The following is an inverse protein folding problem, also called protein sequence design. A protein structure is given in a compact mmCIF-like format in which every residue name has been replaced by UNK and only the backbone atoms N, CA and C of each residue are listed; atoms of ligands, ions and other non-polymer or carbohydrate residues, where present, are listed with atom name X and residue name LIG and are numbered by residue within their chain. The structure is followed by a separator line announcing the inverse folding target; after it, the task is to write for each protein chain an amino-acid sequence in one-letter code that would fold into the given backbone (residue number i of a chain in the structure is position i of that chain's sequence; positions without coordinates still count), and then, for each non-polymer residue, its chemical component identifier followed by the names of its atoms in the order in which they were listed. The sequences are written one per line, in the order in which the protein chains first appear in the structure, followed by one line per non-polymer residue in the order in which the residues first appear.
data_IF_715642217551
#
_entry.id   IF_715642217551
#
_cell.length_a   1.000
_cell.length_b   1.000
_cell.length_c   1.000
_cell.angle_alpha   90.00
_cell.angle_beta   90.00
_cell.angle_gamma   90.00
#
_symmetry.space_group_name_H-M   'P 1'
#
loop_
_entity.id
_entity.type
_entity.pdbx_description
1 polymer ?
#
# COMPACT_ATOMS: atom_id res chain seq x y z
N UNK A 1 -32.61 -3.22 -15.05
CA UNK A 1 -31.80 -2.78 -16.19
C UNK A 1 -32.08 -1.51 -16.02
N UNK A 2 -31.34 -0.21 -15.55
CA UNK A 2 -31.52 0.99 -15.46
C UNK A 2 -29.95 1.34 -16.48
N UNK A 3 -30.53 1.86 -17.80
CA UNK A 3 -28.86 2.63 -18.63
C UNK A 3 -28.90 4.12 -17.90
N UNK A 4 -27.92 3.70 -17.46
CA UNK A 4 -27.06 5.04 -16.95
C UNK A 4 -26.61 5.57 -17.95
N UNK A 5 -27.28 6.62 -18.53
CA UNK A 5 -26.84 7.76 -19.37
C UNK A 5 -25.79 8.18 -19.17
N UNK A 6 -24.65 8.15 -19.54
CA UNK A 6 -23.08 8.69 -19.39
C UNK A 6 -23.57 10.15 -20.48
N UNK A 7 -24.11 11.52 -19.66
CA UNK A 7 -23.65 12.40 -20.26
C UNK A 7 -22.09 12.76 -20.40
N UNK A 8 -21.79 12.71 -21.63
CA UNK A 8 -20.09 13.10 -21.45
C UNK A 8 -19.69 14.27 -20.59
N UNK A 9 -19.17 14.53 -20.10
CA UNK A 9 -18.83 15.52 -18.90
C UNK A 9 -18.28 16.61 -19.66
N UNK A 10 -18.93 18.12 -19.64
CA UNK A 10 -18.33 19.49 -20.03
C UNK A 10 -17.13 19.42 -19.38
N UNK A 11 -16.35 20.56 -20.29
CA UNK A 11 -15.26 21.25 -20.13
C UNK A 11 -15.01 21.70 -19.15
N UNK A 12 -15.91 22.33 -18.97
CA UNK A 12 -15.94 23.03 -16.69
C UNK A 12 -15.84 21.87 -16.22
N UNK A 13 -16.68 20.56 -15.93
CA UNK A 13 -16.72 19.67 -15.02
C UNK A 13 -15.02 19.33 -14.80
N UNK A 14 -14.38 18.69 -16.35
CA UNK A 14 -13.33 18.70 -16.44
C UNK A 14 -11.91 19.39 -15.97
N UNK A 15 -12.29 20.99 -15.53
CA UNK A 15 -11.14 21.66 -15.20
C UNK A 15 -11.61 21.47 -14.33
N UNK A 16 -13.08 21.30 -13.47
CA UNK A 16 -13.04 21.59 -12.29
C UNK A 16 -12.40 20.07 -11.17
N UNK A 17 -12.41 19.24 -12.21
CA UNK A 17 -11.42 17.90 -11.71
C UNK A 17 -9.67 18.12 -11.63
N UNK A 18 -9.13 18.87 -12.35
CA UNK A 18 -8.05 19.09 -12.37
C UNK A 18 -7.57 20.13 -11.59
N UNK A 19 -8.19 21.07 -11.38
CA UNK A 19 -8.16 22.14 -10.17
C UNK A 19 -8.33 21.69 -8.62
N UNK A 20 -9.04 20.39 -8.64
CA UNK A 20 -9.36 19.93 -7.78
C UNK A 20 -8.00 18.90 -6.80
N UNK A 21 -7.21 18.54 -8.17
CA UNK A 21 -6.12 17.40 -8.02
C UNK A 21 -4.75 18.50 -7.14
N UNK A 22 -5.33 19.87 -7.37
CA UNK A 22 -3.61 21.01 -6.93
C UNK A 22 -3.33 20.57 -5.75
N UNK A 23 -3.96 20.61 -4.37
CA UNK A 23 -3.45 20.16 -3.56
C UNK A 23 -2.97 19.10 -3.01
N UNK A 24 -3.24 17.88 -3.87
CA UNK A 24 -2.62 17.01 -3.68
C UNK A 24 -1.39 16.57 -4.16
N UNK A 25 -1.28 17.02 -5.38
CA UNK A 25 0.09 17.74 -6.23
C UNK A 25 0.80 18.14 -5.29
N UNK A 26 1.07 19.49 -4.94
CA UNK A 26 1.34 19.99 -3.44
C UNK A 26 1.97 19.30 -2.67
N UNK A 27 1.32 18.34 -1.90
CA UNK A 27 0.94 17.19 -0.91
C UNK A 27 2.39 16.31 -1.07
N UNK A 28 2.12 15.81 -2.29
CA UNK A 28 3.17 14.37 -2.65
C UNK A 28 4.49 14.83 -4.11
N UNK A 29 4.71 15.85 -4.61
CA UNK A 29 5.82 16.58 -5.28
C UNK A 29 7.00 16.33 -4.22
N UNK A 30 7.44 15.53 -4.89
CA UNK A 30 9.11 14.66 -4.62
C UNK A 30 9.03 14.32 -3.55
N UNK A 31 7.78 13.53 -2.83
CA UNK A 31 7.66 12.61 -2.15
C UNK A 31 7.88 10.70 -2.43
N UNK A 32 8.00 10.31 -1.87
CA UNK A 32 7.84 8.63 -2.14
C UNK A 32 6.77 7.99 -1.78
N UNK A 33 6.20 6.82 -2.84
CA UNK A 33 5.26 6.11 -2.67
C UNK A 33 5.49 4.99 -3.36
N UNK A 34 5.49 4.08 -1.49
CA UNK A 34 5.40 2.58 -1.93
C UNK A 34 4.48 1.91 -2.31
N UNK A 35 4.00 1.76 -3.63
CA UNK A 35 2.71 0.12 -4.04
C UNK A 35 2.85 -0.80 -4.57
N UNK A 36 2.61 -1.58 -3.37
CA UNK A 36 2.63 -3.11 -3.41
C UNK A 36 1.83 -3.39 -4.96
N UNK A 37 1.81 -4.51 -5.77
CA UNK A 37 0.68 -4.56 -6.76
C UNK A 37 0.66 -6.28 -7.14
N UNK A 38 -0.41 -6.65 -7.07
CA UNK A 38 -0.51 -8.21 -6.79
C UNK A 38 -2.11 -8.30 -7.19
N UNK A 39 -2.58 -9.73 -7.04
CA UNK A 39 -3.81 -9.93 -7.14
C UNK A 39 -4.16 -10.36 -8.71
N UNK A 40 -5.94 -10.17 -9.27
CA UNK A 40 -6.23 -10.25 -9.89
C UNK A 40 -5.63 -9.48 -10.99
N UNK A 41 -5.78 -7.87 -10.44
CA UNK A 41 -4.89 -6.56 -11.40
C UNK A 41 -3.59 -7.24 -11.95
N UNK A 42 -2.83 -8.16 -11.78
CA UNK A 42 -2.06 -8.54 -12.23
C UNK A 42 -2.15 -9.45 -13.53
N UNK A 43 -3.57 -10.10 -13.81
CA UNK A 43 -3.81 -11.23 -14.40
C UNK A 43 -5.07 -10.53 -16.00
N UNK A 44 -5.59 -9.25 -15.55
CA UNK A 44 -6.83 -8.19 -16.62
C UNK A 44 -5.59 -7.52 -17.27
N UNK A 45 -5.70 -7.77 -18.56
CA UNK A 45 -4.82 -6.79 -19.26
C UNK A 45 -5.51 -5.49 -19.10
N UNK A 46 -6.44 -4.68 -19.04
CA UNK A 46 -7.08 -3.44 -19.03
C UNK A 46 -6.38 -2.86 -17.76
N UNK A 47 -6.94 -3.67 -16.39
CA UNK A 47 -6.31 -3.25 -15.12
C UNK A 47 -4.54 -3.12 -15.11
N UNK A 48 -4.18 -4.07 -15.52
CA UNK A 48 -2.52 -4.28 -16.27
C UNK A 48 -2.27 -2.59 -16.80
N UNK A 49 -2.98 -1.98 -17.86
CA UNK A 49 -2.77 -0.90 -18.40
C UNK A 49 -3.00 0.48 -17.94
N UNK A 50 -4.47 0.38 -17.18
CA UNK A 50 -4.34 1.22 -16.58
C UNK A 50 -3.78 1.54 -15.13
N UNK A 51 -3.08 0.49 -14.16
CA UNK A 51 -2.13 0.40 -13.38
C UNK A 51 -0.77 0.90 -13.74
N UNK A 52 -0.18 0.86 -15.24
CA UNK A 52 1.26 1.21 -15.57
C UNK A 52 0.67 2.77 -16.29
N UNK A 53 -0.50 3.16 -16.32
CA UNK A 53 -0.63 5.00 -16.73
C UNK A 53 -0.70 5.63 -15.64
N UNK A 54 -1.56 4.84 -14.75
CA UNK A 54 -1.14 5.46 -12.91
C UNK A 54 0.39 5.51 -12.70
N UNK A 55 1.21 4.69 -12.98
CA UNK A 55 2.56 4.93 -12.01
C UNK A 55 3.46 5.66 -13.38
N UNK A 56 2.81 6.22 -14.31
CA UNK A 56 3.40 7.23 -15.05
C UNK A 56 3.23 8.71 -15.08
N UNK A 57 1.58 8.59 -14.35
CA UNK A 57 0.80 10.01 -14.38
C UNK A 57 1.74 10.12 -12.73
N UNK A 58 1.64 9.74 -11.55
CA UNK A 58 2.31 9.73 -10.62
C UNK A 58 3.65 10.20 -11.11
N UNK A 59 4.47 10.04 -11.36
CA UNK A 59 5.92 10.03 -12.02
C UNK A 59 5.71 11.61 -12.46
N UNK A 60 5.17 11.67 -14.01
CA UNK A 60 4.79 13.34 -14.16
C UNK A 60 4.75 14.26 -12.94
N UNK A 61 3.91 13.89 -12.36
CA UNK A 61 3.73 14.88 -11.56
C UNK A 61 4.20 15.11 -10.11
N UNK A 62 5.93 14.67 -10.45
CA UNK A 62 6.42 14.64 -9.17
C UNK A 62 6.83 14.03 -8.20
N UNK A 63 5.98 12.92 -8.10
CA UNK A 63 5.77 11.50 -7.04
C UNK A 63 7.21 10.68 -7.57
N UNK A 64 7.66 10.09 -6.55
CA UNK A 64 8.39 9.20 -7.02
C UNK A 64 7.81 7.83 -6.63
N UNK A 65 7.53 7.03 -7.62
CA UNK A 65 6.67 5.81 -7.08
C UNK A 65 7.67 4.57 -7.29
N UNK A 66 7.72 4.07 -6.22
CA UNK A 66 8.17 2.26 -6.01
C UNK A 66 7.39 1.18 -6.30
N UNK A 67 7.61 0.46 -7.43
CA UNK A 67 6.58 -0.53 -7.24
C UNK A 67 6.92 -1.95 -6.60
N UNK A 68 6.62 -2.39 -5.95
CA UNK A 68 6.90 -4.13 -5.31
C UNK A 68 5.74 -4.71 -5.56
N UNK A 69 6.22 -6.16 -6.52
CA UNK A 69 5.01 -6.93 -6.81
C UNK A 69 5.29 -8.15 -6.44
N UNK A 70 4.17 -9.08 -6.50
CA UNK A 70 3.87 -10.46 -6.57
C UNK A 70 3.75 -10.96 -7.76
N UNK A 71 3.30 -12.18 -7.89
CA UNK A 71 3.45 -13.13 -8.87
C UNK A 71 2.46 -14.49 -8.71
N UNK A 72 1.48 -14.47 -7.68
CA UNK A 72 1.34 -15.97 -7.16
C UNK A 72 0.36 -16.31 -8.34
N UNK A 73 -0.43 -15.54 -8.96
CA UNK A 73 -1.40 -16.69 -10.78
C UNK A 73 -0.67 -16.95 -11.24
N UNK A 74 0.79 -16.55 -11.98
CA UNK A 74 1.57 -16.48 -12.91
C UNK A 74 2.25 -17.83 -12.71
N UNK A 75 2.93 -17.78 -10.68
CA UNK A 75 4.04 -19.29 -10.72
C UNK A 75 2.83 -20.10 -10.36
N UNK A 76 1.60 -19.78 -10.20
CA UNK A 76 0.70 -21.21 -10.02
C UNK A 76 0.63 -21.29 -11.39
N UNK A 77 0.12 -20.92 -12.20
CA UNK A 77 -0.04 -21.47 -13.86
C UNK A 77 1.37 -22.05 -14.26
N UNK A 78 2.42 -21.65 -13.68
CA UNK A 78 3.90 -22.50 -14.63
C UNK A 78 4.42 -23.13 -13.41
N UNK A 79 3.92 -23.77 -12.24
CA UNK A 79 4.24 -24.75 -11.60
C UNK A 79 3.01 -25.84 -12.23
N UNK A 80 2.10 -25.45 -12.32
CA UNK A 80 1.07 -25.89 -13.34
C UNK A 80 1.75 -27.27 -14.32
N UNK A 81 1.93 -26.42 -15.50
CA UNK A 81 2.87 -26.68 -16.77
C UNK A 81 3.54 -27.27 -16.56
N UNK A 82 5.05 -27.40 -15.44
CA UNK A 82 5.70 -28.20 -15.22
C UNK A 82 5.40 -29.49 -14.35
N UNK A 83 3.81 -29.72 -14.32
CA UNK A 83 3.59 -30.68 -12.69
C UNK A 83 4.31 -30.88 -11.63
N UNK A 84 4.18 -29.97 -11.33
CA UNK A 84 5.09 -29.19 -10.09
C UNK A 84 3.76 -28.98 -9.05
N UNK A 85 4.12 -29.62 -7.87
CA UNK A 85 2.65 -29.41 -7.20
C UNK A 85 3.18 -28.22 -5.84
N UNK A 86 1.79 -27.56 -6.31
CA UNK A 86 1.83 -25.97 -5.46
C UNK A 86 0.55 -26.15 -4.56
N UNK A 87 0.73 -25.48 -2.89
CA UNK A 87 0.24 -26.23 -1.89
C UNK A 87 0.43 -24.23 -1.50
N UNK A 88 -0.80 -24.46 -0.44
CA UNK A 88 -0.85 -23.08 0.05
C UNK A 88 -1.32 -23.28 1.53
N UNK A 89 -0.23 -23.11 2.79
CA UNK A 89 -0.66 -23.14 4.19
C UNK A 89 -0.82 -21.50 5.06
N UNK A 90 -1.40 -21.47 5.62
CA UNK A 90 -1.59 -19.84 5.99
C UNK A 90 -1.96 -18.98 5.22
N UNK A 91 -2.13 -18.93 3.93
CA UNK A 91 -2.48 -18.34 2.66
C UNK A 91 -0.95 -17.91 2.35
N UNK A 92 0.42 -18.37 2.54
CA UNK A 92 1.40 -18.31 2.10
C UNK A 92 1.52 -19.59 1.26
N UNK A 93 2.81 -19.24 0.54
CA UNK A 93 3.14 -21.00 -0.68
C UNK A 93 3.79 -21.88 -0.08
N UNK A 94 3.77 -22.75 0.13
CA UNK A 94 4.57 -23.53 0.71
C UNK A 94 5.53 -23.84 -0.93
N UNK A 95 7.36 -23.75 -0.74
CA UNK A 95 8.31 -23.20 -2.22
C UNK A 95 9.16 -24.31 -1.31
N UNK A 96 9.38 -25.30 -2.31
CA UNK A 96 10.04 -26.24 -2.00
C UNK A 96 11.67 -25.75 -2.99
N UNK A 97 12.76 -26.66 -3.07
CA UNK A 97 13.78 -26.11 -3.64
C UNK A 97 13.12 -26.19 -5.13
N UNK A 98 12.80 -26.90 -5.54
CA UNK A 98 12.87 -27.07 -7.07
C UNK A 98 11.47 -25.47 -7.21
N UNK A 99 10.53 -25.36 -6.40
CA UNK A 99 9.61 -24.56 -6.80
C UNK A 99 10.25 -23.07 -6.69
N UNK A 100 11.30 -23.05 -5.74
CA UNK A 100 11.60 -21.65 -5.62
C UNK A 100 13.10 -21.27 -6.88
N UNK A 101 13.24 -22.19 -7.57
CA UNK A 101 13.95 -21.85 -9.02
C UNK A 101 12.85 -21.46 -9.86
N UNK A 102 11.61 -21.83 -10.27
CA UNK A 102 10.62 -21.26 -10.94
C UNK A 102 10.11 -20.76 -10.21
N UNK A 103 9.91 -20.13 -8.97
CA UNK A 103 9.45 -19.27 -8.45
C UNK A 103 10.36 -17.70 -9.14
N UNK A 104 11.88 -18.13 -9.02
CA UNK A 104 12.60 -17.30 -8.87
C UNK A 104 12.73 -16.53 -10.52
N UNK A 105 12.51 -17.47 -11.41
CA UNK A 105 12.49 -17.27 -12.83
C UNK A 105 10.82 -16.61 -13.27
N UNK A 106 10.21 -17.04 -12.92
CA UNK A 106 8.60 -16.19 -13.00
C UNK A 106 8.59 -15.12 -12.46
N UNK A 107 8.64 -14.52 -10.96
CA UNK A 107 9.12 -13.16 -10.99
C UNK A 107 9.94 -12.20 -11.46
N UNK A 108 11.25 -13.01 -11.65
CA UNK A 108 12.09 -11.93 -12.32
C UNK A 108 11.93 -11.90 -13.80
N UNK A 109 11.86 -13.11 -14.62
CA UNK A 109 12.34 -13.25 -15.96
C UNK A 109 11.11 -13.00 -16.63
N UNK A 110 9.71 -12.91 -15.77
CA UNK A 110 8.41 -12.97 -16.10
C UNK A 110 7.48 -11.63 -16.21
N UNK A 111 7.16 -11.56 -14.73
CA UNK A 111 5.69 -10.77 -13.73
C UNK A 111 6.79 -9.23 -13.93
N UNK A 112 7.95 -9.29 -13.46
CA UNK A 112 9.20 -8.54 -13.09
C UNK A 112 9.33 -7.81 -14.72
N UNK A 113 9.53 -8.28 -15.95
CA UNK A 113 9.77 -7.71 -16.78
C UNK A 113 8.86 -7.45 -18.11
N UNK A 114 7.21 -8.18 -17.53
CA UNK A 114 5.77 -8.02 -18.52
C UNK A 114 5.87 -6.59 -17.98
N UNK A 115 5.54 -6.25 -16.74
CA UNK A 115 5.24 -4.64 -15.86
C UNK A 115 6.16 -3.65 -16.17
N UNK A 116 7.50 -4.28 -16.09
CA UNK A 116 8.47 -2.65 -17.19
C UNK A 116 8.28 -2.54 -18.05
N UNK A 117 7.85 -3.60 -18.98
CA UNK A 117 7.89 -3.09 -20.30
C UNK A 117 6.48 -2.36 -20.58
N UNK A 118 5.51 -2.87 -19.69
CA UNK A 118 4.24 -2.59 -19.92
C UNK A 118 4.03 -0.83 -19.66
N UNK A 119 4.74 -0.45 -18.80
CA UNK A 119 5.35 1.02 -17.94
C UNK A 119 6.30 1.31 -18.59
N UNK A 120 7.22 0.98 -19.26
CA UNK A 120 8.15 1.48 -20.47
C UNK A 120 7.49 1.28 -21.50
N UNK A 121 5.69 1.06 -22.43
CA UNK A 121 5.35 1.06 -23.25
C UNK A 121 4.76 2.98 -23.45
N UNK A 122 4.31 3.70 -22.23
CA UNK A 122 4.25 4.85 -21.73
C UNK A 122 5.15 5.93 -21.78
N UNK A 123 5.84 5.33 -20.80
CA UNK A 123 7.39 6.41 -20.69
C UNK A 123 8.51 5.32 -19.97
N UNK A 124 10.00 5.56 -20.65
CA UNK A 124 10.44 4.94 -20.44
C UNK A 124 11.23 5.19 -19.27
N UNK A 125 11.17 4.99 -18.22
CA UNK A 125 11.19 5.52 -16.88
C UNK A 125 11.64 4.02 -16.00
N UNK A 126 10.73 2.38 -16.42
CA UNK A 126 10.85 1.72 -15.30
C UNK A 126 11.98 0.48 -15.22
N UNK A 127 12.93 0.33 -14.12
CA UNK A 127 13.75 -0.46 -13.95
C UNK A 127 13.50 -1.49 -13.28
N UNK A 128 13.47 -2.93 -13.23
CA UNK A 128 13.17 -3.76 -12.70
C UNK A 128 14.81 -4.30 -11.61
N UNK A 129 13.98 -4.39 -10.73
CA UNK A 129 15.20 -5.26 -9.49
C UNK A 129 14.26 -6.68 -8.92
N UNK A 130 15.32 -7.00 -8.19
CA UNK A 130 14.83 -8.27 -7.46
C UNK A 130 15.37 -7.74 -5.38
N UNK A 131 15.32 -8.51 -4.68
CA UNK A 131 15.98 -8.33 -3.24
C UNK A 131 16.77 -8.88 -3.27
N UNK A 132 17.47 -9.67 -4.34
CA UNK A 132 18.92 -9.68 -4.41
C UNK A 132 20.01 -8.93 -5.15
N UNK A 133 19.48 -7.79 -6.19
CA UNK A 133 19.73 -6.85 -6.22
C UNK A 133 20.70 -5.86 -5.77
N UNK A 134 21.97 -5.63 -6.07
CA UNK A 134 22.59 -4.65 -5.03
C UNK A 134 22.59 -5.07 -3.43
N UNK A 135 21.94 -6.48 -2.87
CA UNK A 135 21.71 -6.23 -1.12
C UNK A 135 20.64 -5.73 -1.02
N UNK A 136 19.87 -5.63 -1.24
CA UNK A 136 18.65 -4.99 -1.44
C UNK A 136 17.57 -5.71 -0.23
N UNK A 137 17.45 -6.92 -0.59
CA UNK A 137 16.86 -7.38 0.95
C UNK A 137 17.55 -8.57 1.60
N UNK A 138 17.54 -8.92 2.88
CA UNK A 138 18.27 -9.61 3.62
C UNK A 138 16.72 -10.69 3.86
N UNK A 139 16.81 -11.80 3.79
CA UNK A 139 15.75 -12.75 4.03
C UNK A 139 16.21 -13.63 5.49
N UNK A 140 15.20 -14.02 6.57
CA UNK A 140 15.14 -14.91 7.11
C UNK A 140 14.02 -16.30 6.89
N UNK A 141 14.59 -17.59 7.59
CA UNK A 141 13.12 -18.21 6.99
C UNK A 141 12.11 -17.96 8.21
N UNK A 142 10.78 -18.15 7.04
CA UNK A 142 9.47 -17.99 7.60
C UNK A 142 8.56 -19.43 7.71
N UNK A 143 8.34 -19.76 9.01
CA UNK A 143 7.04 -20.55 8.57
C UNK A 143 5.73 -19.77 9.38
N UNK A 144 4.60 -20.54 9.46
CA UNK A 144 3.25 -19.95 10.13
C UNK A 144 2.76 -21.02 10.71
N UNK A 145 1.82 -20.82 11.72
CA UNK A 145 0.49 -21.29 12.42
C UNK A 145 -0.31 -21.61 11.85
N UNK A 146 -0.89 -23.15 12.05
CA UNK A 146 -2.33 -23.12 10.91
C UNK A 146 -2.39 -24.18 12.51
N UNK A 147 -3.89 -24.01 12.42
CA UNK A 147 -5.11 -24.23 14.06
C UNK A 147 -3.71 -24.92 14.74
N UNK A 148 -2.64 -23.70 15.23
CA UNK A 148 -1.80 -24.11 16.47
C UNK A 148 -0.87 -24.46 16.21
N UNK A 149 -0.68 -25.71 14.97
CA UNK A 149 0.63 -26.07 14.58
C UNK A 149 1.59 -25.08 13.98
N UNK A 150 2.80 -25.08 14.19
CA UNK A 150 3.81 -24.59 13.17
C UNK A 150 4.26 -25.62 12.11
N UNK A 151 3.88 -24.81 10.85
CA UNK A 151 4.08 -25.52 9.58
C UNK A 151 5.18 -25.06 8.65
N UNK A 152 6.04 -25.71 8.36
CA UNK A 152 6.76 -25.38 7.76
C UNK A 152 6.97 -24.89 6.13
N UNK A 153 7.75 -24.11 5.88
CA UNK A 153 6.80 -23.58 4.13
C UNK A 153 7.81 -23.83 3.50
N UNK A 154 9.10 -24.31 4.22
CA UNK A 154 10.17 -24.64 2.88
C UNK A 154 11.10 -23.39 2.64
N UNK A 155 11.26 -22.58 1.36
CA UNK A 155 11.93 -21.18 1.34
C UNK A 155 11.08 -19.98 1.17
N UNK A 156 10.31 -20.06 2.66
CA UNK A 156 9.44 -18.84 2.31
C UNK A 156 10.16 -18.17 3.67
N UNK A 157 10.35 -16.44 3.38
CA UNK A 157 11.53 -15.76 3.94
C UNK A 157 10.47 -14.61 4.34
N UNK A 158 10.79 -13.75 5.19
CA UNK A 158 10.35 -12.83 5.90
C UNK A 158 11.94 -11.47 5.52
N UNK A 159 11.39 -10.05 5.08
CA UNK A 159 12.38 -9.38 5.33
C UNK A 159 12.84 -8.46 6.73
N UNK A 160 14.73 -8.99 7.07
CA UNK A 160 14.47 -8.70 8.14
C UNK A 160 15.86 -7.26 7.53
N UNK A 161 16.19 -7.71 6.64
CA UNK A 161 17.63 -6.15 6.61
C UNK A 161 17.02 -5.99 4.94
N UNK A 162 16.92 -3.85 4.83
CA UNK A 162 16.66 -3.44 3.73
C UNK A 162 18.38 -2.29 3.56
N UNK A 163 18.65 -2.95 2.18
CA UNK A 163 19.52 -1.66 1.82
C UNK A 163 18.94 -1.00 0.62
N UNK A 164 18.85 0.36 0.71
CA UNK A 164 18.15 1.34 -0.43
C UNK A 164 18.64 1.63 -1.05
N UNK A 165 20.20 2.17 -1.22
CA UNK A 165 20.81 2.26 -1.97
C UNK A 165 20.76 2.24 -3.17
N UNK A 166 20.44 1.11 -3.72
CA UNK A 166 20.40 0.45 -4.91
C UNK A 166 18.70 1.37 -5.51
N UNK A 167 17.72 1.35 -5.52
CA UNK A 167 16.61 2.01 -5.15
C UNK A 167 16.78 3.35 -5.33
N UNK A 168 17.32 3.76 -4.30
CA UNK A 168 17.21 5.53 -3.90
C UNK A 168 18.16 5.82 -5.16
N UNK A 169 19.12 5.44 -5.77
CA UNK A 169 19.86 5.35 -6.84
C UNK A 169 18.98 5.81 -8.14
N UNK A 170 17.75 4.68 -8.26
CA UNK A 170 17.15 4.50 -9.35
C UNK A 170 15.99 5.92 -9.00
N UNK A 171 15.70 6.60 -8.15
CA UNK A 171 14.57 7.15 -7.66
C UNK A 171 15.54 8.24 -8.27
N UNK A 172 16.89 8.76 -7.66
CA UNK A 172 17.58 10.25 -7.70
C UNK A 172 17.85 10.28 -9.66
N UNK A 173 18.01 8.85 -10.28
CA UNK A 173 17.92 9.11 -12.00
C UNK A 173 16.84 9.26 -12.22
N UNK A 174 15.52 9.47 -11.77
CA UNK A 174 14.47 9.97 -12.29
C UNK A 174 13.46 8.59 -12.80
N UNK A 175 14.43 6.95 -11.90
CA UNK A 175 13.44 6.18 -12.64
C UNK A 175 12.57 5.63 -11.69
N UNK A 176 12.01 4.63 -12.42
CA UNK A 176 10.51 3.97 -11.20
C UNK A 176 11.09 2.37 -11.04
N UNK A 177 11.64 2.05 -9.94
CA UNK A 177 11.96 1.02 -9.46
C UNK A 177 10.85 -0.20 -9.27
N UNK A 178 11.49 -1.14 -9.37
CA UNK A 178 9.98 -2.82 -9.88
C UNK A 178 10.64 -3.86 -9.41
N UNK A 179 10.31 -4.04 -7.85
CA UNK A 179 10.75 -4.66 -7.13
C UNK A 179 10.21 -6.27 -7.13
N UNK A 180 10.40 -7.43 -7.77
CA UNK A 180 10.15 -8.81 -7.03
C UNK A 180 10.37 -9.10 -5.69
N UNK A 181 9.54 -9.56 -4.71
CA UNK A 181 9.67 -9.95 -3.70
C UNK A 181 10.19 -11.41 -3.83
N UNK A 182 11.34 -11.36 -4.17
CA UNK A 182 13.05 -12.42 -3.23
C UNK A 182 13.59 -12.18 -2.93
N UNK A 183 14.83 -12.18 -1.77
CA UNK A 183 15.49 -12.57 -1.09
C UNK A 183 16.54 -13.50 -0.74
N UNK A 184 17.79 -13.31 -0.45
CA UNK A 184 18.72 -14.12 0.01
C UNK A 184 18.59 -13.89 1.22
N UNK A 185 18.46 -15.32 2.70
CA UNK A 185 19.28 -15.11 3.37
C UNK A 185 20.63 -14.70 3.41
N UNK A 186 21.15 -14.77 4.92
CA UNK A 186 22.75 -14.81 5.16
C UNK A 186 23.72 -16.02 4.23
N UNK A 187 23.06 -16.60 4.36
CA UNK A 187 24.03 -17.57 3.79
C UNK A 187 23.98 -17.85 1.89
N UNK A 188 23.42 -16.81 1.29
CA UNK A 188 23.37 -17.00 0.02
C UNK A 188 21.61 -17.48 -0.56
N UNK A 189 20.92 -18.53 0.44
CA UNK A 189 19.74 -18.73 -0.36
C UNK A 189 18.55 -18.27 -0.43
N UNK A 190 17.94 -18.16 -1.53
CA UNK A 190 16.83 -17.19 -2.09
C UNK A 190 15.44 -18.06 -1.53
N UNK A 191 14.77 -17.22 -1.01
CA UNK A 191 13.27 -17.19 -0.14
C UNK A 191 12.28 -16.74 -1.25
N UNK A 192 11.34 -17.15 -1.40
CA UNK A 192 10.03 -16.32 -1.65
C UNK A 192 9.55 -15.42 -0.59
N UNK A 193 9.32 -14.36 -0.91
CA UNK A 193 8.79 -13.25 -0.19
C UNK A 193 7.61 -12.66 -0.07
N UNK A 194 6.64 -12.50 0.90
CA UNK A 194 5.40 -11.99 0.70
C UNK A 194 5.75 -10.50 0.55
N UNK A 195 4.59 -10.32 -1.15
CA UNK A 195 5.29 -9.03 -1.69
C UNK A 195 4.45 -7.69 -0.94
N UNK A 196 3.44 -8.29 0.43
CA UNK A 196 3.20 -7.18 0.95
C UNK A 196 3.96 -6.44 2.33
N UNK A 197 4.78 -8.12 2.51
CA UNK A 197 5.59 -7.46 3.97
C UNK A 197 6.94 -7.24 3.34
N UNK A 198 7.39 -7.31 2.02
CA UNK A 198 8.45 -6.63 1.14
C UNK A 198 8.39 -5.38 0.89
N UNK A 199 6.99 -5.01 0.44
CA UNK A 199 6.87 -3.52 0.22
C UNK A 199 6.74 -2.61 1.53
N UNK A 200 6.11 -3.36 2.83
CA UNK A 200 6.17 -2.74 3.82
C UNK A 200 7.23 -2.35 4.47
N UNK A 201 8.54 -3.31 4.59
CA UNK A 201 9.86 -3.22 4.67
C UNK A 201 10.29 -2.09 4.19
N UNK A 202 10.22 -1.96 2.68
CA UNK A 202 11.13 -1.51 1.91
C UNK A 202 10.47 0.04 2.24
N UNK A 203 9.09 0.19 2.13
CA UNK A 203 8.54 1.30 2.28
C UNK A 203 8.96 1.95 3.38
N UNK A 204 9.47 1.77 4.97
CA UNK A 204 9.92 1.99 6.27
C UNK A 204 11.25 2.30 5.81
N UNK A 205 12.07 1.34 5.63
CA UNK A 205 13.55 1.48 4.93
C UNK A 205 14.08 3.17 4.06
N UNK A 206 13.19 3.40 3.57
CA UNK A 206 13.01 4.51 2.44
C UNK A 206 12.45 5.71 2.82
N UNK A 207 12.06 5.75 4.35
CA UNK A 207 11.24 6.37 4.75
C UNK A 207 9.98 7.12 4.13
N UNK A 208 9.27 6.39 2.95
CA UNK A 208 8.22 6.79 2.17
C UNK A 208 7.25 7.89 2.91
N UNK A 209 6.63 8.03 2.12
CA UNK A 209 5.58 8.99 3.15
C UNK A 209 4.00 8.09 2.61
N UNK A 210 3.93 7.45 2.07
CA UNK A 210 2.85 6.38 2.16
C UNK A 210 3.10 4.98 1.38
N UNK A 211 2.45 3.74 1.69
CA UNK A 211 2.14 3.07 1.36
C UNK A 211 0.49 2.22 0.57
N UNK A 212 0.76 1.98 -0.25
CA UNK A 212 -0.51 1.45 -0.99
C UNK A 212 -0.45 0.09 -1.76
N UNK A 213 -1.68 -0.78 -0.76
CA UNK A 213 -1.67 -2.07 -0.98
C UNK A 213 -3.06 -2.70 -1.93
N UNK A 214 -2.80 -2.70 -3.22
CA UNK A 214 -3.90 -2.99 -4.18
C UNK A 214 -4.07 -4.88 -3.93
N UNK A 215 -5.27 -4.80 -3.87
CA UNK A 215 -5.87 -6.23 -3.70
C UNK A 215 -6.78 -6.24 -4.17
N UNK A 216 -7.87 -7.52 -3.85
CA UNK A 216 -8.80 -8.02 -5.07
C UNK A 216 -10.27 -7.84 -3.96
N UNK A 217 -10.20 -7.01 -2.77
CA UNK A 217 -11.07 -6.40 -1.88
C UNK A 217 -10.91 -5.50 -2.14
N UNK A 218 -12.15 -4.21 -1.45
CA UNK A 218 -12.23 -2.66 -1.55
C UNK A 218 -11.90 -2.03 -0.20
N UNK A 219 -11.49 -2.84 0.57
CA UNK A 219 -10.70 -2.50 2.12
C UNK A 219 -11.56 -3.63 3.41
N UNK A 220 -11.14 -2.59 4.13
CA UNK A 220 -11.67 -3.27 5.22
C UNK A 220 -12.98 -3.79 5.90
N UNK A 221 -14.09 -4.20 5.96
CA UNK A 221 -15.38 -4.54 6.60
C UNK A 221 -15.70 -4.72 7.44
N UNK A 222 -16.41 -3.81 8.00
CA UNK A 222 -16.59 -3.58 9.62
C UNK A 222 -17.50 -4.82 10.15
N UNK A 223 -17.95 -5.34 9.19
CA UNK A 223 -18.46 -6.66 10.35
C UNK A 223 -18.62 -7.76 9.17
N UNK A 224 -17.67 -8.27 8.40
CA UNK A 224 -17.87 -9.35 7.69
C UNK A 224 -18.47 -10.76 8.03
N UNK A 225 -19.20 -11.25 7.26
CA UNK A 225 -19.84 -11.37 6.19
C UNK A 225 -20.79 -10.23 6.19
N UNK A 226 -21.69 -9.92 7.63
CA UNK A 226 -22.93 -9.04 7.79
C UNK A 226 -23.24 -7.88 6.99
N UNK A 227 -21.61 -6.97 6.71
CA UNK A 227 -21.95 -5.85 5.94
C UNK A 227 -21.24 -5.95 5.28
N UNK A 228 -20.89 -4.85 4.01
CA UNK A 228 -20.11 -4.82 3.10
C UNK A 228 -19.89 -3.01 3.30
N UNK A 229 -19.67 -2.80 4.24
CA UNK A 229 -19.38 -1.40 4.45
C UNK A 229 -17.96 -1.54 4.86
N UNK A 230 -17.22 -0.41 4.22
CA UNK A 230 -15.78 -0.52 4.07
C UNK A 230 -15.76 0.37 5.32
N UNK A 231 -14.55 -0.10 6.26
CA UNK A 231 -13.71 0.97 6.87
C UNK A 231 -12.94 2.38 6.41
N UNK A 232 -13.09 2.93 5.86
CA UNK A 232 -12.77 4.43 5.57
C UNK A 232 -11.07 4.48 6.03
N UNK A 233 -11.17 4.81 7.34
CA UNK A 233 -10.24 5.24 8.02
C UNK A 233 -9.98 4.64 9.70
N UNK A 234 -9.06 4.11 9.96
CA UNK A 234 -8.55 3.41 11.42
C UNK A 234 -6.72 3.41 11.93
N UNK A 235 -6.77 4.34 13.14
CA UNK A 235 -5.45 3.99 13.79
C UNK A 235 -4.69 2.78 13.85
N UNK A 236 -3.46 2.34 13.95
CA UNK A 236 -2.87 1.83 13.93
C UNK A 236 -3.54 0.94 15.60
N UNK A 237 -3.48 1.33 16.78
CA UNK A 237 -4.25 0.73 17.95
C UNK A 237 -5.64 0.13 17.43
N UNK A 238 -6.56 0.34 16.67
CA UNK A 238 -8.07 0.30 16.35
C UNK A 238 -7.62 -1.05 15.83
N UNK A 239 -6.36 -0.89 14.57
CA UNK A 239 -6.56 -1.89 13.26
C UNK A 239 -6.01 -3.03 14.28
N UNK A 240 -5.01 -3.13 15.47
CA UNK A 240 -4.73 -4.12 16.27
C UNK A 240 -5.58 -4.75 16.82
N UNK A 241 -6.89 -4.26 17.62
CA UNK A 241 -7.70 -4.72 18.16
C UNK A 241 -8.70 -5.64 17.27
N UNK A 242 -8.45 -5.04 15.89
CA UNK A 242 -9.60 -5.81 15.44
C UNK A 242 -8.88 -7.37 14.28
N UNK A 243 -6.93 -7.03 14.37
CA UNK A 243 -6.09 -8.69 13.84
C UNK A 243 -6.59 -9.47 14.10
N UNK A 244 -6.85 -9.96 15.25
CA UNK A 244 -7.96 -11.33 15.67
C UNK A 244 -9.51 -12.08 15.08
N UNK A 245 -10.09 -11.21 14.49
CA UNK A 245 -10.89 -11.12 13.46
C UNK A 245 -10.76 -11.49 12.00
N UNK A 246 -9.80 -10.96 11.89
CA UNK A 246 -9.40 -10.74 10.20
C UNK A 246 -9.33 -12.74 9.44
N UNK A 247 -10.18 -12.14 8.18
CA UNK A 247 -9.66 -13.34 7.49
C UNK A 247 -8.25 -13.43 7.26
N UNK A 248 -7.65 -15.09 6.95
CA UNK A 248 -6.11 -15.30 6.49
C UNK A 248 -6.02 -14.38 5.23
N UNK A 249 -6.98 -14.10 4.28
CA UNK A 249 -6.43 -13.60 3.48
C UNK A 249 -5.95 -11.98 3.75
N UNK A 250 -6.69 -11.37 4.58
CA UNK A 250 -6.62 -10.00 4.87
C UNK A 250 -5.40 -9.77 5.78
N UNK A 251 -5.42 -10.98 6.75
CA UNK A 251 -4.46 -10.97 7.78
C UNK A 251 -2.89 -10.47 7.09
N UNK A 252 -2.19 -11.00 5.84
CA UNK A 252 -0.54 -10.59 5.53
C UNK A 252 -0.84 -8.53 5.23
N UNK A 253 -2.20 -8.36 4.65
CA UNK A 253 -2.45 -6.86 4.13
C UNK A 253 -2.04 -5.96 5.00
N UNK A 254 -3.10 -6.35 6.41
CA UNK A 254 -3.42 -5.60 7.76
C UNK A 254 -1.58 -5.47 8.13
N UNK A 255 -0.98 -6.61 8.83
CA UNK A 255 0.33 -6.49 9.17
C UNK A 255 1.12 -5.65 8.48
N UNK A 256 1.16 -5.62 6.79
CA UNK A 256 1.93 -4.96 6.31
C UNK A 256 1.80 -3.35 6.12
N UNK A 257 0.05 -2.97 6.74
CA UNK A 257 -0.28 -1.59 6.97
C UNK A 257 0.61 -1.49 8.47
N UNK A 258 0.32 -2.28 9.14
CA UNK A 258 0.57 -1.82 10.81
C UNK A 258 2.16 -1.56 10.78
N UNK A 259 2.86 -2.70 9.89
CA UNK A 259 4.32 -2.42 9.87
C UNK A 259 4.97 -1.37 9.70
N UNK A 260 4.17 -0.72 8.40
CA UNK A 260 4.41 0.48 7.87
C UNK A 260 4.38 1.82 8.67
N UNK A 261 3.11 1.71 8.98
CA UNK A 261 2.96 2.75 10.16
C UNK A 261 3.70 3.18 11.52
N UNK A 262 3.95 2.02 11.85
CA UNK A 262 4.57 1.37 13.68
C UNK A 262 5.75 1.70 13.01
N UNK A 263 6.66 1.73 11.44
CA UNK A 263 7.96 2.01 11.13
C UNK A 263 7.60 3.32 10.96
N UNK A 264 6.76 4.15 11.41
CA UNK A 264 7.23 5.85 10.86
C UNK A 264 6.24 6.16 9.80
N UNK A 265 5.84 5.57 9.05
CA UNK A 265 4.64 6.41 8.13
C UNK A 265 3.82 6.58 8.69
N UNK A 266 3.30 8.05 7.80
CA UNK A 266 2.16 8.37 8.11
C UNK A 266 1.13 8.09 8.07
N UNK A 267 1.10 6.89 7.06
CA UNK A 267 -0.33 6.63 6.35
C UNK A 267 0.02 5.20 5.54
N UNK A 268 -0.96 3.90 5.42
CA UNK A 268 -0.69 2.52 4.68
C UNK A 268 -2.37 2.47 4.33
N UNK A 269 -2.52 2.06 2.63
CA UNK A 269 -3.79 1.72 2.79
C UNK A 269 -3.30 0.26 1.72
N UNK A 270 -4.73 -0.40 2.20
CA UNK A 270 -5.37 -1.03 1.32
C UNK A 270 -6.36 -0.59 0.50
N UNK A 271 -6.39 -1.14 -0.85
CA UNK A 271 -7.71 -0.64 -1.75
C UNK A 271 -7.61 -1.87 -3.19
N UNK A 272 -8.59 -1.68 -3.95
CA UNK A 272 -9.33 -2.17 -4.74
C UNK A 272 -8.57 -2.18 -6.03
N UNK A 273 -7.23 -3.24 -6.22
CA UNK A 273 -6.88 -2.85 -7.72
C UNK A 273 -7.51 -3.45 -8.75
N UNK A 274 -9.29 -4.12 -8.01
CA UNK A 274 -9.62 -4.02 -9.49
C UNK A 274 -10.71 -2.92 -9.97
N UNK A 275 -10.44 -1.52 -9.23
CA UNK A 275 -11.02 -0.56 -10.05
C UNK A 275 -9.72 -0.09 -10.94
N UNK A 276 -10.01 0.32 -12.10
CA UNK A 276 -9.12 1.05 -13.20
C UNK A 276 -8.61 2.29 -12.29
N UNK A 277 -8.16 2.91 -12.71
CA UNK A 277 -7.08 3.81 -11.91
C UNK A 277 -7.12 3.96 -10.71
N UNK A 278 -7.49 2.92 -10.27
CA UNK A 278 -7.42 2.81 -8.32
C UNK A 278 -6.39 3.90 -7.39
N UNK A 279 -5.16 3.30 -8.36
CA UNK A 279 -3.83 4.34 -7.26
C UNK A 279 -4.47 6.03 -7.69
N UNK A 280 -4.87 6.40 -8.81
CA UNK A 280 -5.19 7.65 -8.68
C UNK A 280 -6.60 8.19 -8.06
N UNK A 281 -7.22 7.63 -7.64
CA UNK A 281 -8.32 7.26 -7.20
C UNK A 281 -8.03 7.43 -5.26
N UNK A 282 -7.39 6.92 -5.38
CA UNK A 282 -6.66 6.89 -3.52
C UNK A 282 -5.55 7.84 -3.65
N UNK A 283 -5.22 8.33 -4.49
CA UNK A 283 -4.12 9.67 -3.87
C UNK A 283 -4.35 10.64 -4.13
N UNK A 284 -5.42 10.95 -5.36
CA UNK A 284 -5.79 12.59 -5.64
C UNK A 284 -7.13 12.76 -5.18
N UNK A 285 -8.01 11.90 -4.54
CA UNK A 285 -9.39 12.35 -4.15
C UNK A 285 -8.93 12.54 -2.63
N UNK A 286 -10.50 13.43 -2.24
CA UNK A 286 -10.71 13.26 -0.50
C UNK A 286 -10.99 12.12 0.43
N UNK A 287 -11.66 11.24 -0.84
CA UNK A 287 -12.60 10.19 0.16
C UNK A 287 -11.63 9.25 0.18
N UNK A 288 -10.58 8.77 -0.84
CA UNK A 288 -10.14 7.29 -1.37
C UNK A 288 -10.89 6.60 -1.73
N UNK A 289 -10.72 5.06 -2.21
CA UNK A 289 -11.40 4.33 -2.15
C UNK A 289 -11.43 3.07 -1.67
N UNK A 290 -10.46 2.73 -0.28
CA UNK A 290 -9.95 1.54 0.27
C UNK A 290 -10.26 1.74 1.39
N UNK A 291 -9.27 1.42 2.62
CA UNK A 291 -9.14 1.70 4.57
C UNK A 291 -7.65 2.45 4.40
N UNK A 292 -7.55 3.42 4.84
CA UNK A 292 -6.34 3.58 5.26
C UNK A 292 -6.02 3.67 6.10
N UNK A 293 -4.68 3.31 7.08
CA UNK A 293 -4.06 2.94 8.28
C UNK A 293 -3.07 3.89 8.58
N UNK A 294 -3.61 4.74 9.79
CA UNK A 294 -2.99 5.59 10.21
C UNK A 294 -2.06 5.75 11.73
N UNK A 295 -1.40 6.26 11.80
CA UNK A 295 -0.39 5.99 13.29
C UNK A 295 -1.47 6.90 14.17
N UNK A 296 -1.09 6.47 15.39
CA UNK A 296 -2.20 6.80 16.63
C UNK A 296 -1.81 8.72 17.09
N UNK A 297 -2.74 9.18 17.63
CA UNK A 297 -2.69 10.44 17.67
C UNK A 297 -2.85 11.34 16.25
N UNK A 298 -3.23 10.90 15.10
CA UNK A 298 -2.78 11.83 13.92
C UNK A 298 -4.64 11.99 13.32
N UNK A 299 -4.86 12.81 12.55
CA UNK A 299 -6.39 13.31 12.33
C UNK A 299 -6.08 13.84 10.93
N UNK A 300 -7.10 12.85 9.72
CA UNK A 300 -6.68 13.86 8.46
C UNK A 300 -7.66 14.67 7.97
N UNK A 301 -7.08 15.74 7.55
CA UNK A 301 -7.72 17.06 6.60
C UNK A 301 -7.48 17.22 5.04
N UNK A 302 -8.45 16.47 4.45
CA UNK A 302 -8.25 16.35 3.07
C UNK A 302 -7.00 15.61 2.74
N UNK A 303 -5.94 16.20 2.08
CA UNK A 303 -4.67 15.87 1.24
C UNK A 303 -3.73 15.35 2.69
N UNK A 304 -3.97 16.32 3.46
CA UNK A 304 -2.99 16.70 5.14
C UNK A 304 -2.95 15.41 5.85
N UNK A 305 -2.43 15.20 6.86
CA UNK A 305 -2.66 14.48 8.20
C UNK A 305 -1.88 15.50 8.93
N UNK A 306 -2.52 15.73 10.28
CA UNK A 306 -1.73 16.52 11.42
C UNK A 306 -2.11 15.65 12.88
N UNK A 307 -1.13 15.87 13.97
CA UNK A 307 -1.41 15.72 15.46
C UNK A 307 -2.79 16.25 15.80
N UNK A 308 -3.45 15.39 16.21
CA UNK A 308 -4.92 15.20 16.93
C UNK A 308 -4.67 16.13 18.16
N UNK A 309 -3.65 16.50 18.45
CA UNK A 309 -3.39 17.61 19.57
C UNK A 309 -2.84 19.16 19.23
N UNK A 310 -2.67 19.42 18.01
CA UNK A 310 -2.19 20.57 17.49
C UNK A 310 -3.46 21.30 16.51
N UNK A 311 -3.85 22.40 16.68
CA UNK A 311 -4.85 23.19 16.50
C UNK A 311 -4.65 23.18 14.87
N UNK A 312 -5.53 23.12 14.00
CA UNK A 312 -5.63 23.23 12.40
C UNK A 312 -5.49 24.45 11.93
N UNK A 313 -4.29 25.01 11.26
CA UNK A 313 -4.01 26.02 11.04
C UNK A 313 -5.46 26.72 9.98
N UNK A 314 -5.72 27.77 10.15
CA UNK A 314 -7.24 28.63 9.71
C UNK A 314 -7.21 28.34 8.50
N UNK A 315 -6.20 28.50 7.55
CA UNK A 315 -6.36 28.57 6.13
C UNK A 315 -6.85 26.81 5.49
N UNK A 316 -6.55 26.30 6.59
CA UNK A 316 -7.07 24.51 5.85
C UNK A 316 -8.36 24.21 5.91
N UNK A 317 -8.94 25.40 6.81
CA UNK A 317 -10.53 24.98 6.74
C UNK A 317 -11.58 25.77 5.59
N UNK A 318 -10.56 26.46 4.69
CA UNK A 318 -10.96 26.78 3.45
C UNK A 318 -11.31 26.22 2.20
N UNK A 319 -10.08 24.94 2.34
CA UNK A 319 -10.24 23.76 0.56
C UNK A 319 -11.01 22.78 0.78
N UNK A 320 -11.68 22.39 2.38
CA UNK A 320 -12.38 21.17 2.13
C UNK A 320 -13.74 21.41 2.46
N UNK A 321 -14.48 20.52 1.52
CA UNK A 321 -16.21 19.78 1.86
C UNK A 321 -15.75 19.25 3.18
N UNK A 322 -16.42 19.85 4.45
CA UNK A 322 -16.17 18.93 5.99
C UNK A 322 -17.44 17.60 5.62
N UNK A 323 -17.43 16.53 5.73
CA UNK A 323 -18.20 15.55 5.88
C UNK A 323 -18.45 15.89 7.71
N UNK A 324 -19.37 15.83 8.13
CA UNK A 324 -19.58 15.94 9.18
C UNK A 324 -19.07 15.68 10.33
N UNK A 325 -18.14 15.21 10.50
CA UNK A 325 -17.23 14.57 12.02
C UNK A 325 -17.51 15.82 13.28
N UNK A 326 -18.39 16.09 14.08
CA UNK A 326 -18.39 16.94 14.93
C UNK A 326 -17.01 16.90 15.82
N UNK A 327 -16.37 17.72 15.33
CA UNK A 327 -15.42 17.82 16.13
C UNK A 327 -15.83 18.89 17.89
N UNK A 328 -16.10 17.52 18.96
CA UNK A 328 -16.59 18.36 20.58
C UNK A 328 -15.78 19.27 20.72
N UNK A 329 -16.04 20.30 21.34
CA UNK A 329 -14.49 21.16 21.85
C UNK A 329 -14.39 21.41 23.27
N UNK A 330 -13.41 21.23 23.17
CA UNK A 330 -12.48 20.94 24.29
C UNK A 330 -13.12 21.84 25.91
N UNK A 331 -13.35 21.27 26.78
CA UNK A 331 -14.17 21.68 27.94
C UNK A 331 -13.15 22.88 28.21
N UNK A 332 -13.23 23.82 28.12
CA UNK A 332 -12.69 25.05 29.04
C UNK A 332 -12.62 24.66 30.28
N UNK A 333 -11.84 24.61 31.24
CA UNK A 333 -11.84 25.20 32.90
C UNK A 333 -11.46 26.07 33.05
N UNK A 334 -13.31 26.92 33.63
CA UNK A 334 -12.67 27.55 34.47
C UNK A 334 -12.07 27.68 35.59
N UNK A 335 -11.30 28.32 35.79
CA UNK A 335 -10.92 28.66 36.76
C UNK A 335 -11.41 29.78 37.91
N UNK A 336 -12.15 29.34 38.77
CA UNK A 336 -12.86 30.20 39.97
C UNK A 336 -12.04 30.58 40.79
N UNK A 337 -11.38 32.01 40.57
CA UNK A 337 -11.18 33.10 41.44
C UNK A 337 -11.80 33.72 42.04
N UNK A 338 -12.28 33.35 43.35
CA UNK A 338 -13.30 33.42 44.59
C UNK A 338 -12.18 34.61 45.22
N UNK A 339 -12.37 35.63 44.71
CA UNK A 339 -11.45 37.01 46.14
C UNK A 339 -12.75 36.78 47.14
N UNK A 340 -12.19 36.64 47.58
CA UNK A 340 -12.29 37.14 49.25
C UNK A 340 -12.13 38.39 50.33
N UNK A 341 -13.03 39.68 49.89
CA UNK A 341 -12.59 40.72 50.69
C UNK A 341 -13.34 40.09 52.02
N UNK A 342 -12.28 41.06 52.71
CA UNK A 342 -12.80 41.05 54.57
C UNK A 342 -12.27 42.16 55.22
N UNK A 343 -13.17 43.18 55.89
CA UNK A 343 -12.96 44.52 56.16
C UNK A 343 -12.16 44.61 57.59
N UNK A 344 -11.49 46.04 57.72
CA UNK A 344 -11.57 46.44 58.74
C UNK A 344 -10.72 47.92 57.70
#
# INVERSE_FOLDING_TARGET
MSSESTHPMTLVEKASILTETLPWLETYAGKTVVIKYGGNAMVDEELKRAFAQDIVFMKRCGIHPVVVHGGGPQISAMLGRLGIPSEFRGGLRVTTPEAMEIVRMVMVGQVGRDLVGLINSHSTVAVGLSGEDGGLFTAERRGTVVDGEEVDLGLVGDVVEVRTEAVQGLIDSGSVPVVAGIAPDVHGVVHNVNADTAAAALAVALQADRLVVLTDVEGLYRDWPASTDVIQELSASELRELMSDLSSGMVPKMEACLRAVEGGLTRATVTDGRVPHALLLEIFTNAGIGTMVTQDGLVRLGSRVFPATEPIPPHEYANGDFGTAAIAPAATHASDHQSSGGPA
#
